data_IF_881345485468
#
_entry.id   IF_881345485468
#
_cell.length_a   1.000
_cell.length_b   1.000
_cell.length_c   1.000
_cell.angle_alpha   90.00
_cell.angle_beta   90.00
_cell.angle_gamma   90.00
#
_symmetry.space_group_name_H-M   'P 1'
#
loop_
_entity.id
_entity.type
_entity.pdbx_description
1 polymer ?
#
# COMPACT_ATOMS: atom_id res chain seq x y z
N UNK A 1 5.26 -6.42 -34.30
CA UNK A 1 6.44 -5.88 -33.62
C UNK A 1 6.23 -6.51 -32.24
N UNK A 2 6.33 -7.33 -31.43
CA UNK A 2 6.02 -7.44 -29.72
C UNK A 2 6.81 -6.52 -29.18
N UNK A 3 6.26 -5.78 -28.46
CA UNK A 3 7.15 -4.45 -27.67
C UNK A 3 7.08 -5.70 -26.28
N UNK A 4 8.29 -6.07 -26.24
CA UNK A 4 8.52 -6.47 -24.86
C UNK A 4 8.60 -5.95 -23.85
N UNK A 5 7.50 -6.10 -22.75
CA UNK A 5 7.47 -5.35 -21.79
C UNK A 5 8.30 -5.41 -20.74
N UNK A 6 8.94 -3.93 -20.36
CA UNK A 6 10.47 -4.08 -20.08
C UNK A 6 9.65 -4.57 -18.48
N UNK A 7 10.81 -5.70 -17.96
CA UNK A 7 10.48 -6.83 -16.75
C UNK A 7 11.46 -5.55 -15.84
N UNK A 8 10.54 -4.43 -15.13
CA UNK A 8 10.30 -4.33 -13.89
C UNK A 8 10.44 -5.11 -12.82
N UNK A 9 11.46 -5.45 -12.08
CA UNK A 9 11.48 -5.94 -11.00
C UNK A 9 10.86 -5.10 -10.00
N UNK A 10 10.19 -5.10 -9.42
CA UNK A 10 8.98 -4.07 -8.68
C UNK A 10 9.57 -5.28 -7.16
N UNK A 11 9.65 -4.26 -6.02
CA UNK A 11 10.01 -5.28 -5.10
C UNK A 11 8.79 -5.53 -4.58
N UNK A 12 8.43 -6.84 -3.79
CA UNK A 12 6.73 -7.21 -3.50
C UNK A 12 6.31 -6.18 -2.29
N UNK A 13 5.32 -6.16 -2.32
CA UNK A 13 4.52 -5.29 -1.33
C UNK A 13 4.38 -5.90 -0.01
N UNK A 14 5.31 -5.21 0.82
CA UNK A 14 5.47 -6.23 2.08
C UNK A 14 4.76 -5.27 3.19
N UNK A 15 4.26 -4.55 3.27
CA UNK A 15 3.42 -3.96 4.01
C UNK A 15 4.23 -2.34 4.66
N UNK A 16 5.58 -2.19 4.75
CA UNK A 16 6.32 -1.57 4.91
C UNK A 16 6.93 -0.51 3.85
N UNK A 17 6.74 -1.15 2.68
CA UNK A 17 7.19 -0.48 1.87
C UNK A 17 6.32 0.15 0.40
N UNK A 18 4.79 0.45 1.42
CA UNK A 18 3.94 0.73 0.44
C UNK A 18 4.07 2.12 -0.39
N UNK A 19 4.77 3.06 0.05
CA UNK A 19 4.65 4.66 -0.39
C UNK A 19 6.00 4.21 -1.70
N UNK A 20 7.11 3.91 -1.33
CA UNK A 20 7.96 3.59 -2.57
C UNK A 20 7.48 2.64 -3.88
N UNK A 21 6.51 1.39 -3.20
CA UNK A 21 5.78 1.12 -3.80
C UNK A 21 5.18 1.48 -5.40
N UNK A 22 4.28 2.29 -4.30
CA UNK A 22 2.94 2.96 -4.86
C UNK A 22 3.86 4.33 -6.01
N UNK A 23 5.05 4.71 -5.78
CA UNK A 23 5.57 5.60 -6.93
C UNK A 23 6.33 4.75 -7.74
N UNK A 24 6.77 3.36 -7.29
CA UNK A 24 7.43 2.77 -8.66
C UNK A 24 6.04 2.08 -9.32
N UNK A 25 5.04 1.58 -8.71
CA UNK A 25 3.92 0.98 -9.76
C UNK A 25 3.57 1.88 -10.56
N UNK A 26 3.12 3.19 -10.42
CA UNK A 26 2.85 4.62 -10.78
C UNK A 26 3.62 4.51 -11.73
N UNK A 27 5.01 4.69 -11.49
CA UNK A 27 5.85 4.44 -12.94
C UNK A 27 5.96 3.75 -14.22
N UNK A 28 5.57 2.20 -13.89
CA UNK A 28 5.36 1.28 -14.33
C UNK A 28 3.80 1.41 -15.15
N UNK A 29 2.73 1.60 -14.50
CA UNK A 29 1.75 1.74 -15.21
C UNK A 29 1.24 2.75 -16.39
N UNK A 30 2.13 4.28 -15.75
CA UNK A 30 1.99 5.12 -16.86
C UNK A 30 3.40 4.68 -18.16
N UNK A 31 4.34 4.12 -17.81
CA UNK A 31 4.85 3.63 -19.14
C UNK A 31 4.36 2.56 -19.90
N UNK A 32 3.02 2.11 -19.40
CA UNK A 32 2.31 0.91 -19.98
C UNK A 32 0.84 1.64 -20.71
N UNK A 33 0.89 2.93 -20.57
CA UNK A 33 -0.17 3.85 -20.87
C UNK A 33 -1.58 3.08 -20.11
N UNK A 34 -1.35 2.59 -18.70
CA UNK A 34 -2.10 2.17 -17.99
C UNK A 34 -3.18 2.69 -16.89
N UNK A 35 -2.64 3.86 -17.03
CA UNK A 35 -2.66 4.94 -15.85
C UNK A 35 -3.77 5.83 -15.77
N UNK A 36 -4.20 5.60 -16.50
CA UNK A 36 -5.24 6.69 -16.98
C UNK A 36 -6.84 5.65 -16.62
N UNK A 37 -6.84 4.36 -16.99
CA UNK A 37 -7.72 3.46 -16.89
C UNK A 37 -8.12 3.39 -14.98
N UNK A 38 -7.12 3.62 -14.66
CA UNK A 38 -6.75 3.47 -13.24
C UNK A 38 -7.06 4.81 -12.37
N UNK A 39 -6.81 5.83 -12.58
CA UNK A 39 -7.53 7.36 -11.95
C UNK A 39 -8.42 7.93 -12.54
N UNK A 40 -8.97 7.58 -13.97
CA UNK A 40 -10.24 7.92 -13.97
C UNK A 40 -10.82 7.52 -15.43
N UNK A 41 -11.44 6.30 -14.90
CA UNK A 41 -12.00 4.82 -15.83
C UNK A 41 -13.58 5.70 -16.77
N UNK A 42 -13.08 5.25 -17.55
CA UNK A 42 -14.69 5.68 -18.55
C UNK A 42 -15.69 5.17 -18.31
N UNK A 43 -16.55 5.77 -18.30
CA UNK A 43 -18.09 5.35 -17.53
C UNK A 43 -19.21 4.65 -18.63
N UNK A 44 -18.28 4.17 -19.40
CA UNK A 44 -18.29 2.64 -20.60
C UNK A 44 -17.31 2.24 -20.97
N UNK A 45 -16.87 0.89 -20.94
CA UNK A 45 -15.65 0.38 -21.19
C UNK A 45 -16.01 -0.48 -22.49
N UNK A 46 -14.68 0.27 -23.48
CA UNK A 46 -14.50 -0.47 -24.29
C UNK A 46 -13.82 -1.67 -24.19
N UNK A 47 -14.07 -2.64 -25.16
CA UNK A 47 -13.35 -3.90 -25.20
C UNK A 47 -11.73 -3.61 -25.21
N UNK A 48 -11.09 -2.64 -25.75
CA UNK A 48 -9.81 -2.16 -25.15
C UNK A 48 -9.91 -1.45 -23.94
N UNK A 49 -10.43 -1.07 -23.57
CA UNK A 49 -10.55 -0.38 -21.86
C UNK A 49 -10.50 -1.85 -20.65
N UNK A 50 -11.14 -2.54 -21.37
CA UNK A 50 -11.66 -3.68 -20.35
C UNK A 50 -10.15 -4.69 -20.64
N UNK A 51 -9.40 -4.74 -21.38
CA UNK A 51 -7.97 -5.57 -21.59
C UNK A 51 -7.29 -4.72 -20.85
N UNK A 52 -7.15 -2.87 -21.00
CA UNK A 52 -6.18 -2.72 -20.08
C UNK A 52 -6.40 -2.54 -18.71
N UNK A 53 -7.57 -2.39 -18.44
CA UNK A 53 -8.04 -2.86 -16.96
C UNK A 53 -7.37 -3.83 -15.86
N UNK A 54 -7.78 -5.42 -17.06
CA UNK A 54 -7.00 -6.40 -16.95
C UNK A 54 -5.77 -6.65 -16.78
N UNK A 55 -4.91 -6.13 -17.76
CA UNK A 55 -3.48 -5.62 -17.58
C UNK A 55 -3.36 -4.66 -16.34
N UNK A 56 -3.61 -3.91 -16.07
CA UNK A 56 -3.43 -3.40 -14.99
C UNK A 56 -3.34 -3.97 -13.30
N UNK A 57 -4.60 -4.47 -13.30
CA UNK A 57 -4.87 -5.36 -12.17
C UNK A 57 -3.85 -6.51 -12.26
N UNK A 58 -3.62 -7.01 -13.05
CA UNK A 58 -2.53 -8.20 -13.61
C UNK A 58 -1.06 -7.69 -12.91
N UNK A 59 -0.90 -6.64 -13.36
CA UNK A 59 0.58 -6.31 -13.28
C UNK A 59 0.69 -5.82 -11.48
N UNK A 60 -0.63 -5.43 -11.07
CA UNK A 60 -0.40 -4.70 -9.85
C UNK A 60 -0.61 -6.35 -9.00
N UNK A 61 -1.76 -6.94 -9.03
CA UNK A 61 -1.57 -8.61 -8.38
C UNK A 61 -0.35 -8.80 -7.97
N UNK A 62 0.36 -8.98 -9.59
CA UNK A 62 2.05 -10.03 -9.34
C UNK A 62 2.86 -8.71 -9.10
N UNK A 63 2.72 -7.86 -8.39
CA UNK A 63 3.68 -6.86 -7.72
C UNK A 63 3.16 -7.05 -6.15
N UNK A 64 2.12 -7.44 -5.70
CA UNK A 64 1.62 -7.71 -4.19
C UNK A 64 2.80 -9.31 -3.35
N UNK A 65 2.35 -9.06 -2.26
CA UNK A 65 3.17 -10.22 -1.71
C UNK A 65 1.54 -11.30 -1.20
N UNK A 66 1.81 -12.55 -1.38
CA UNK A 66 0.77 -13.23 -0.81
C UNK A 66 -0.05 -12.97 0.36
N UNK A 67 0.88 -12.05 1.65
CA UNK A 67 -0.04 -11.84 2.32
C UNK A 67 -1.59 -10.66 2.02
N UNK A 68 -1.15 -9.77 0.96
CA UNK A 68 -2.08 -8.90 0.67
C UNK A 68 -2.44 -9.60 -0.63
N UNK A 69 -2.78 -10.48 -0.89
CA UNK A 69 -3.34 -10.94 -2.16
C UNK A 69 -5.40 -11.22 -1.61
N UNK A 70 -5.36 -11.48 -0.11
CA UNK A 70 -6.11 -12.03 0.01
C UNK A 70 -7.59 -10.21 -0.17
N UNK A 71 -7.15 -9.50 -0.05
CA UNK A 71 -7.68 -7.83 -0.19
C UNK A 71 -8.05 -7.51 -1.53
N UNK A 72 -6.77 -8.89 -2.64
CA UNK A 72 -7.44 -7.99 -3.99
C UNK A 72 -8.23 -9.27 -4.81
N UNK A 73 -8.36 -10.52 -4.23
CA UNK A 73 -9.34 -11.40 -4.69
C UNK A 73 -10.23 -11.29 -5.16
N UNK A 74 -10.94 -10.25 -4.68
CA UNK A 74 -12.75 -10.24 -4.47
C UNK A 74 -12.83 -9.19 -5.83
N UNK A 75 -12.02 -8.28 -6.07
CA UNK A 75 -11.91 -7.08 -6.88
C UNK A 75 -11.31 -7.44 -8.95
N UNK A 76 -12.32 -6.88 -9.06
CA UNK A 76 -12.65 -6.97 -10.96
C UNK A 76 -11.70 -5.77 -11.65
N UNK A 77 -11.85 -4.49 -10.71
CA UNK A 77 -11.38 -3.15 -11.08
C UNK A 77 -9.90 -2.81 -10.39
N UNK A 78 -8.90 -2.73 -11.65
CA UNK A 78 -7.73 -2.11 -10.87
C UNK A 78 -8.04 -0.71 -10.01
N UNK A 79 -8.63 -0.04 -10.50
CA UNK A 79 -9.26 1.54 -8.94
C UNK A 79 -9.67 0.81 -7.94
N UNK A 80 -10.64 -0.01 -8.12
CA UNK A 80 -10.71 -0.49 -6.45
C UNK A 80 -9.85 -1.27 -5.83
N UNK A 81 -8.75 -2.13 -6.54
CA UNK A 81 -7.70 -2.39 -5.74
C UNK A 81 -6.95 -1.70 -5.65
N UNK A 82 -6.83 -0.75 -6.04
CA UNK A 82 -5.92 0.67 -5.75
C UNK A 82 -6.36 1.22 -4.25
N UNK A 83 -8.04 1.64 -4.46
CA UNK A 83 -8.69 2.29 -3.04
C UNK A 83 -8.75 1.49 -1.97
N UNK A 84 -8.87 0.27 -2.35
CA UNK A 84 -8.61 -0.73 -1.32
C UNK A 84 -7.45 -1.13 -0.37
N UNK A 85 -6.21 -1.55 -1.40
CA UNK A 85 -4.91 -1.21 -0.68
C UNK A 85 -4.68 -0.27 0.54
N UNK A 86 -4.82 1.22 -0.40
CA UNK A 86 -4.63 2.68 0.57
C UNK A 86 -5.85 2.36 2.05
N UNK A 87 -6.74 1.85 1.68
CA UNK A 87 -7.45 1.97 2.93
C UNK A 87 -7.15 0.78 3.72
N UNK A 88 -6.52 -0.31 3.69
CA UNK A 88 -6.23 -0.87 4.36
C UNK A 88 -4.81 -0.60 5.15
N UNK A 89 -3.86 0.12 4.49
CA UNK A 89 -2.91 0.93 4.86
C UNK A 89 -3.14 2.06 5.70
N UNK A 90 -4.45 3.11 5.47
CA UNK A 90 -4.60 3.64 6.57
C UNK A 90 -5.38 3.60 7.70
N UNK A 91 -6.28 2.39 7.31
CA UNK A 91 -6.24 1.85 9.00
C UNK A 91 -5.24 0.75 9.64
N UNK A 92 -4.66 0.39 9.32
CA UNK A 92 -2.69 0.35 9.54
C UNK A 92 -2.05 0.99 10.15
N UNK A 93 -2.56 2.66 9.74
CA UNK A 93 -1.81 3.72 10.17
C UNK A 93 -2.45 4.22 11.42
N UNK A 94 -3.74 4.28 11.24
CA UNK A 94 -4.39 4.35 12.20
C UNK A 94 -4.34 3.68 13.85
N UNK A 95 -4.93 2.52 13.38
CA UNK A 95 -4.52 1.31 14.44
C UNK A 95 -3.33 1.41 15.14
N UNK A 96 -2.15 1.45 14.58
CA UNK A 96 -0.76 1.67 15.21
C UNK A 96 -0.89 3.03 15.98
N UNK A 97 -1.79 4.28 15.42
CA UNK A 97 -1.56 5.35 16.42
C UNK A 97 -2.09 5.09 17.94
N UNK A 98 -3.27 4.73 17.29
CA UNK A 98 -4.07 4.26 18.52
C UNK A 98 -3.30 3.47 19.45
N UNK A 99 -3.00 2.28 19.34
CA UNK A 99 -2.19 1.44 20.13
C UNK A 99 -1.01 2.21 20.74
N UNK A 100 -0.26 3.13 20.19
CA UNK A 100 1.03 3.90 20.31
C UNK A 100 0.20 4.87 21.43
N UNK A 101 -0.80 5.62 21.81
CA UNK A 101 -1.47 6.37 22.07
C UNK A 101 -2.03 5.83 23.99
N UNK A 102 -2.32 4.90 23.57
CA UNK A 102 -3.00 3.75 24.68
C UNK A 102 -1.33 3.08 25.55
N UNK A 103 -0.54 3.13 24.70
CA UNK A 103 0.76 2.45 25.91
C UNK A 103 1.39 3.71 26.19
N UNK A 104 1.40 5.24 25.91
CA UNK A 104 2.12 6.53 26.25
C UNK A 104 0.87 6.71 27.14
N UNK A 105 -0.49 6.97 27.40
CA UNK A 105 -1.45 7.07 28.00
C UNK A 105 -0.80 7.05 29.56
N UNK A 106 -1.04 5.45 29.71
CA UNK A 106 -0.39 5.12 31.42
C UNK A 106 1.35 5.36 31.59
N UNK A 107 1.93 5.79 30.88
CA UNK A 107 3.30 6.35 30.89
C UNK A 107 3.97 7.43 31.31
N UNK A 108 2.85 8.02 32.01
CA UNK A 108 3.22 9.13 33.34
C UNK A 108 4.55 8.64 33.74
N UNK A 109 5.90 9.41 34.60
CA UNK A 109 6.75 9.73 34.88
C UNK A 109 6.40 8.98 36.25
N UNK A 110 6.34 8.37 37.29
CA UNK A 110 6.29 8.07 38.68
C UNK A 110 7.06 8.90 39.54
N UNK A 111 6.58 9.40 40.40
CA UNK A 111 7.96 10.18 41.47
C UNK A 111 8.32 9.14 42.20
N UNK A 112 9.55 9.02 41.51
CA UNK A 112 10.58 8.37 42.68
C UNK A 112 11.16 7.38 40.88
N UNK A 113 11.24 7.80 39.68
CA UNK A 113 11.41 7.09 38.50
C UNK A 113 12.47 7.88 38.02
N UNK A 114 13.38 7.25 37.76
CA UNK A 114 14.87 7.99 36.82
C UNK A 114 14.53 8.11 35.47
N UNK A 115 14.44 9.72 35.05
CA UNK A 115 13.76 10.22 34.06
C UNK A 115 14.51 9.59 32.47
N UNK A 116 15.85 8.52 32.57
CA UNK A 116 16.55 8.17 31.86
C UNK A 116 16.22 7.08 31.60
N UNK A 117 15.44 6.06 32.70
CA UNK A 117 14.51 4.75 32.36
C UNK A 117 13.09 5.33 31.78
N UNK A 118 12.93 5.95 32.13
CA UNK A 118 11.99 6.54 31.53
C UNK A 118 11.68 6.93 29.79
N UNK A 119 12.90 7.79 29.50
CA UNK A 119 13.05 8.07 28.26
C UNK A 119 14.01 6.84 27.75
N UNK A 120 14.39 5.65 28.11
CA UNK A 120 14.74 4.51 27.30
C UNK A 120 13.63 3.56 26.70
N UNK A 121 12.65 3.79 28.02
CA UNK A 121 11.01 3.10 27.45
C UNK A 121 10.38 3.87 26.66
N UNK A 122 10.45 4.97 26.48
CA UNK A 122 9.71 6.00 25.45
C UNK A 122 10.31 5.44 24.02
N UNK A 123 11.75 5.63 24.31
CA UNK A 123 12.39 4.97 22.91
C UNK A 123 12.25 3.92 22.05
N UNK A 124 11.94 3.27 23.37
CA UNK A 124 11.71 1.64 22.50
C UNK A 124 10.19 1.57 22.36
N UNK A 125 9.68 2.41 22.25
CA UNK A 125 8.13 2.36 21.73
C UNK A 125 7.94 2.97 20.25
N UNK A 126 8.65 3.51 20.25
CA UNK A 126 9.26 4.15 19.02
C UNK A 126 9.90 3.69 17.68
N UNK A 127 11.36 2.82 18.12
CA UNK A 127 11.95 1.61 17.58
C UNK A 127 10.69 0.75 16.90
#
# INVERSE_FOLDING_TARGET
MAASAPNFQLPRLNGQNLLAWEVKLHMVLMQQDLWEIVNNPPACFTNEDVKKNQCALSTKTLCLEDSQLSLVRKLESAQRCWKALLAARVRNTVSSQVTLMRQLYPMWLEAGESVTNHLDKMVHLFS
#
